data_IF_465905098158
#
_entry.id   IF_465905098158
#
_cell.length_a   1.000
_cell.length_b   1.000
_cell.length_c   1.000
_cell.angle_alpha   90.00
_cell.angle_beta   90.00
_cell.angle_gamma   90.00
#
_symmetry.space_group_name_H-M   'P 1'
#
loop_
_entity.id
_entity.type
_entity.pdbx_description
1 polymer ?
#
# COMPACT_ATOMS: atom_id res chain seq x y z
N UNK A 1 80.02 -48.39 -13.18
CA UNK A 1 80.28 -46.88 -12.29
C UNK A 1 78.89 -46.20 -13.01
N UNK A 2 78.12 -45.69 -12.76
CA UNK A 2 76.74 -45.85 -13.15
C UNK A 2 76.44 -44.30 -12.85
N UNK A 3 76.18 -42.98 -14.19
CA UNK A 3 76.35 -41.91 -14.37
C UNK A 3 74.67 -41.75 -13.84
N UNK A 4 74.16 -40.55 -13.01
CA UNK A 4 73.01 -40.01 -12.95
C UNK A 4 72.76 -39.03 -13.77
N UNK A 5 71.49 -38.47 -14.00
CA UNK A 5 71.29 -37.35 -15.13
C UNK A 5 70.22 -37.11 -14.35
N UNK A 6 70.70 -35.39 -13.85
CA UNK A 6 69.48 -34.38 -13.08
C UNK A 6 69.23 -34.36 -14.67
N UNK A 7 67.72 -34.03 -14.30
CA UNK A 7 66.34 -33.63 -14.80
C UNK A 7 65.82 -32.47 -14.46
N UNK A 8 66.22 -31.11 -15.62
CA UNK A 8 65.57 -29.77 -15.15
C UNK A 8 64.19 -29.95 -15.20
N UNK A 9 63.38 -29.74 -14.06
CA UNK A 9 61.80 -29.11 -14.47
C UNK A 9 61.51 -27.41 -14.56
N UNK A 10 61.27 -27.72 -16.04
CA UNK A 10 60.56 -26.31 -16.63
C UNK A 10 59.39 -25.87 -15.34
N UNK A 11 59.54 -24.66 -15.25
CA UNK A 11 58.19 -23.69 -14.60
C UNK A 11 57.46 -23.25 -15.45
N UNK A 12 56.67 -23.99 -15.07
CA UNK A 12 54.94 -23.39 -15.49
C UNK A 12 54.76 -22.28 -15.05
N UNK A 13 54.40 -21.28 -16.44
CA UNK A 13 53.88 -20.26 -16.55
C UNK A 13 52.89 -19.92 -15.93
N UNK A 14 52.41 -18.87 -15.10
CA UNK A 14 51.02 -18.41 -14.80
C UNK A 14 50.24 -17.61 -15.56
N UNK A 15 49.61 -17.92 -16.63
CA UNK A 15 48.87 -17.15 -17.83
C UNK A 15 48.15 -15.68 -16.59
N UNK A 16 47.59 -14.41 -17.66
CA UNK A 16 46.78 -13.84 -16.85
C UNK A 16 45.67 -14.14 -16.39
N UNK A 17 45.58 -14.24 -14.92
CA UNK A 17 43.84 -14.35 -13.93
C UNK A 17 42.82 -13.13 -15.09
N UNK A 18 42.27 -13.29 -16.06
CA UNK A 18 40.89 -12.61 -16.31
C UNK A 18 40.27 -11.99 -15.46
N UNK A 19 39.96 -10.86 -14.49
CA UNK A 19 39.31 -10.40 -13.40
C UNK A 19 38.04 -10.61 -13.85
N UNK A 20 36.97 -10.91 -12.81
CA UNK A 20 35.78 -11.03 -13.37
C UNK A 20 35.16 -9.87 -13.51
N UNK A 21 34.84 -9.20 -14.79
CA UNK A 21 33.76 -8.18 -15.16
C UNK A 21 32.97 -8.07 -14.18
N UNK A 22 32.83 -7.04 -13.21
CA UNK A 22 31.92 -6.20 -12.57
C UNK A 22 30.92 -5.85 -13.19
N UNK A 23 29.68 -6.76 -12.53
CA UNK A 23 28.54 -6.97 -13.39
C UNK A 23 27.91 -5.35 -13.05
N UNK A 24 27.65 -4.31 -13.41
CA UNK A 24 27.18 -2.84 -12.94
C UNK A 24 26.08 -3.39 -11.71
N UNK A 25 26.49 -3.16 -10.78
CA UNK A 25 25.26 -3.04 -9.68
C UNK A 25 24.04 -2.80 -10.02
N UNK A 26 23.17 -3.51 -10.81
CA UNK A 26 21.40 -2.93 -10.88
C UNK A 26 21.54 -1.90 -10.20
N UNK A 27 21.38 -0.77 -9.88
CA UNK A 27 20.80 0.32 -8.85
C UNK A 27 19.48 -0.01 -9.08
N UNK A 28 18.21 -1.06 -8.21
CA UNK A 28 17.39 -1.02 -7.83
C UNK A 28 16.88 0.54 -8.20
N UNK A 29 16.40 0.61 -8.39
CA UNK A 29 15.20 2.23 -8.28
C UNK A 29 14.59 1.71 -8.04
N UNK A 30 13.73 2.49 -6.98
CA UNK A 30 12.63 1.62 -6.07
C UNK A 30 11.29 2.28 -6.57
N UNK A 31 10.72 1.10 -6.73
CA UNK A 31 9.47 1.15 -7.64
C UNK A 31 8.38 1.51 -6.25
N UNK A 32 7.95 2.84 -6.58
CA UNK A 32 6.63 3.62 -6.11
C UNK A 32 5.86 3.43 -6.10
N UNK A 33 4.40 2.69 -5.67
CA UNK A 33 2.98 2.53 -5.34
C UNK A 33 2.54 3.83 -5.34
N UNK A 34 2.05 4.34 -6.48
CA UNK A 34 1.37 5.79 -6.37
C UNK A 34 -0.35 5.44 -6.82
N UNK A 35 -0.83 6.36 -5.61
CA UNK A 35 -2.53 5.89 -5.63
C UNK A 35 -2.66 7.30 -5.65
N UNK A 36 -3.89 7.98 -7.34
CA UNK A 36 -4.43 8.74 -7.07
C UNK A 36 -6.51 8.61 -6.30
N UNK A 37 -6.61 9.61 -5.46
CA UNK A 37 -7.84 8.86 -4.47
C UNK A 37 -7.99 10.06 -3.85
N UNK A 38 -8.92 10.15 -3.03
CA UNK A 38 -9.21 10.91 -2.00
C UNK A 38 -9.06 10.38 -0.46
N UNK A 39 -8.55 11.25 0.31
CA UNK A 39 -7.70 10.55 1.67
C UNK A 39 -9.41 10.84 2.52
N UNK A 40 -9.24 10.24 3.17
CA UNK A 40 -10.52 9.92 4.74
C UNK A 40 -9.62 9.68 5.78
N UNK A 41 -9.16 11.20 6.36
CA UNK A 41 -8.75 11.09 7.85
C UNK A 41 -9.42 10.60 8.50
N UNK A 42 -9.10 9.50 9.82
CA UNK A 42 -9.18 9.01 10.92
C UNK A 42 -10.43 9.66 11.81
N UNK A 43 -10.31 11.06 12.12
CA UNK A 43 -11.34 12.01 12.69
C UNK A 43 -12.58 12.08 11.86
N UNK A 44 -12.75 12.51 10.50
CA UNK A 44 -13.95 12.32 9.64
C UNK A 44 -14.59 11.29 9.71
N UNK A 45 -13.38 10.04 9.66
CA UNK A 45 -14.67 8.82 9.70
C UNK A 45 -15.12 8.47 10.92
N UNK A 46 -14.81 8.83 11.90
CA UNK A 46 -15.11 8.71 13.43
C UNK A 46 -16.82 9.36 13.30
N UNK A 47 -16.53 10.54 13.11
CA UNK A 47 -17.80 11.64 13.19
C UNK A 47 -18.79 11.16 12.16
N UNK A 48 -18.42 11.06 10.72
CA UNK A 48 -19.01 10.45 9.92
C UNK A 48 -19.86 9.07 10.32
N UNK A 49 -19.41 8.74 10.99
CA UNK A 49 -20.04 7.31 11.58
C UNK A 49 -20.80 7.52 12.72
N UNK A 50 -20.44 8.94 13.50
CA UNK A 50 -21.62 9.52 14.76
C UNK A 50 -22.75 10.01 14.22
N UNK A 51 -22.67 10.67 12.65
CA UNK A 51 -23.72 11.90 11.67
C UNK A 51 -24.82 10.44 10.98
N UNK A 52 -24.25 9.37 11.08
CA UNK A 52 -25.10 7.73 10.07
C UNK A 52 -25.56 6.86 10.65
N UNK A 53 -25.13 6.99 12.27
CA UNK A 53 -25.37 6.22 13.10
C UNK A 53 -24.73 4.59 12.75
N UNK A 54 -23.58 4.70 12.68
CA UNK A 54 -22.94 3.50 12.35
C UNK A 54 -21.79 3.17 13.44
N UNK A 55 -20.98 2.29 13.44
CA UNK A 55 -22.07 0.42 13.01
C UNK A 55 -23.49 0.57 13.81
N UNK A 56 -24.60 -0.05 13.58
CA UNK A 56 -25.46 -0.10 13.91
C UNK A 56 -25.12 -1.88 15.23
N UNK A 57 -26.14 -1.66 16.26
CA UNK A 57 -26.53 -2.95 16.40
C UNK A 57 -24.98 -3.18 18.23
N UNK A 58 -24.25 -1.85 18.22
CA UNK A 58 -23.05 -2.08 19.20
C UNK A 58 -23.59 -1.11 20.19
N UNK A 59 -23.46 -1.21 20.90
CA UNK A 59 -23.75 -1.00 22.58
C UNK A 59 -22.75 0.31 22.72
N UNK A 60 -21.60 0.01 22.56
CA UNK A 60 -20.21 1.26 22.58
C UNK A 60 -19.23 0.72 21.74
N UNK A 61 -19.54 1.43 20.12
CA UNK A 61 -18.71 1.12 19.31
C UNK A 61 -17.36 1.79 19.68
N UNK A 62 -16.01 1.30 19.36
CA UNK A 62 -14.70 1.85 19.75
C UNK A 62 -14.69 3.28 18.40
N UNK A 63 -13.71 4.03 18.46
CA UNK A 63 -13.68 4.68 17.41
C UNK A 63 -12.98 3.72 16.04
N UNK A 64 -12.28 2.63 16.63
CA UNK A 64 -11.98 1.76 15.59
C UNK A 64 -12.80 1.15 14.73
N UNK A 65 -14.02 1.05 15.46
CA UNK A 65 -15.29 -0.03 14.85
C UNK A 65 -16.45 0.94 14.19
N UNK A 66 -15.99 2.45 14.27
CA UNK A 66 -16.88 3.68 13.46
C UNK A 66 -16.29 3.68 12.25
N UNK A 67 -14.58 3.96 12.32
CA UNK A 67 -13.85 4.18 11.26
C UNK A 67 -13.95 3.30 10.01
N UNK A 68 -14.13 2.05 10.48
CA UNK A 68 -14.21 0.73 9.95
C UNK A 68 -15.53 0.60 9.46
N UNK A 69 -16.99 1.32 9.96
CA UNK A 69 -17.85 0.73 9.23
C UNK A 69 -18.48 2.42 8.57
N UNK A 70 -17.91 3.35 9.06
CA UNK A 70 -17.49 4.40 7.95
C UNK A 70 -17.18 3.88 6.40
N UNK A 71 -15.96 3.26 6.69
CA UNK A 71 -15.55 3.12 5.20
C UNK A 71 -16.26 2.04 4.50
N UNK A 72 -16.54 0.97 5.40
CA UNK A 72 -17.36 0.00 4.86
C UNK A 72 -18.79 0.92 4.01
N UNK A 73 -19.52 1.78 4.72
CA UNK A 73 -20.74 2.29 4.25
C UNK A 73 -20.28 3.34 3.55
N UNK A 74 -19.38 4.24 2.91
CA UNK A 74 -19.08 4.94 2.36
C UNK A 74 -18.33 4.49 0.68
N UNK A 75 -17.71 3.43 1.05
CA UNK A 75 -17.70 2.23 -0.14
C UNK A 75 -18.80 1.38 -0.65
N UNK A 76 -19.71 1.36 0.28
CA UNK A 76 -20.55 0.43 -0.47
C UNK A 76 -22.26 1.80 -1.33
N UNK A 77 -21.90 2.74 -0.51
CA UNK A 77 -22.67 3.19 -1.29
C UNK A 77 -22.13 4.42 -2.57
N UNK A 78 -20.75 4.54 -2.32
CA UNK A 78 -19.85 5.36 -3.93
C UNK A 78 -19.84 4.52 -4.72
N UNK A 79 -19.44 3.04 -4.20
CA UNK A 79 -19.31 1.62 -5.47
C UNK A 79 -17.33 2.09 -5.67
N UNK A 80 -16.66 2.34 -4.30
CA UNK A 80 -15.56 2.72 -4.79
C UNK A 80 -15.23 1.66 -3.50
N UNK A 81 -14.43 0.13 -3.89
CA UNK A 81 -13.68 -0.61 -2.92
C UNK A 81 -12.41 -0.48 -2.34
N UNK A 82 -11.92 0.32 -3.74
CA UNK A 82 -10.18 -0.01 -3.24
C UNK A 82 -10.11 1.06 -2.20
N UNK A 83 -9.52 0.75 -0.94
CA UNK A 83 -8.73 1.79 0.19
C UNK A 83 -7.62 1.66 0.50
N UNK A 84 -6.87 2.41 0.57
CA UNK A 84 -5.50 2.06 0.49
C UNK A 84 -4.43 2.68 1.38
N UNK A 85 -3.83 2.53 2.36
CA UNK A 85 -2.97 2.75 3.24
C UNK A 85 -2.26 3.94 2.80
N UNK A 86 -2.16 5.34 2.69
CA UNK A 86 -1.21 6.12 1.66
C UNK A 86 -0.48 7.11 2.68
N UNK A 87 0.28 7.96 2.05
CA UNK A 87 1.59 8.73 2.93
C UNK A 87 0.71 10.16 2.35
N UNK A 88 -0.04 10.67 3.45
CA UNK A 88 -0.63 12.42 3.11
C UNK A 88 -0.04 13.18 4.09
N UNK A 89 0.63 14.36 3.54
CA UNK A 89 1.15 15.44 4.42
C UNK A 89 2.26 14.75 5.39
N UNK A 90 2.57 13.47 5.21
CA UNK A 90 3.49 13.34 6.19
C UNK A 90 3.16 12.17 7.27
N UNK A 91 1.54 12.06 7.02
CA UNK A 91 0.74 10.84 8.18
C UNK A 91 0.44 9.46 7.13
N UNK A 92 0.55 8.80 7.63
CA UNK A 92 -0.46 7.43 6.90
C UNK A 92 -1.73 7.16 7.63
N UNK A 93 -2.84 7.57 5.84
CA UNK A 93 -3.97 8.02 5.82
C UNK A 93 -4.88 7.23 4.98
N UNK A 94 -5.85 6.33 5.14
CA UNK A 94 -6.68 5.27 4.42
C UNK A 94 -7.28 6.50 3.24
N UNK A 95 -6.86 5.90 2.09
CA UNK A 95 -7.24 6.67 0.27
C UNK A 95 -8.21 5.94 0.00
N UNK A 96 -9.22 6.18 -0.59
CA UNK A 96 -10.28 5.75 -1.41
C UNK A 96 -9.58 6.27 -3.15
N UNK A 97 -9.36 4.57 -3.55
CA UNK A 97 -8.45 4.88 -4.94
C UNK A 97 -9.54 4.86 -5.94
N UNK A 98 -8.99 6.20 -7.00
CA UNK A 98 -9.54 5.71 -7.77
C UNK A 98 -8.52 5.01 -8.99
N UNK A 99 -7.56 4.88 -9.22
CA UNK A 99 -6.73 4.86 -9.51
C UNK A 99 -5.01 4.48 -9.18
N UNK A 100 -4.66 2.90 -9.31
CA UNK A 100 -3.27 2.34 -8.86
C UNK A 100 -1.98 2.04 -9.67
N UNK A 101 -1.31 2.99 -9.94
CA UNK A 101 -0.13 3.15 -10.71
C UNK A 101 0.93 2.07 -9.96
N UNK A 102 1.36 0.67 -10.40
CA UNK A 102 2.47 0.01 -9.79
C UNK A 102 3.66 0.15 -10.41
N UNK A 103 3.54 0.84 -11.65
CA UNK A 103 4.68 1.01 -12.41
C UNK A 103 5.90 2.29 -12.30
N UNK A 104 5.39 3.04 -11.60
CA UNK A 104 6.05 4.74 -11.16
C UNK A 104 6.81 4.27 -10.62
N UNK A 105 8.02 5.73 -10.46
CA UNK A 105 9.40 5.35 -10.23
C UNK A 105 9.08 6.84 -9.02
N UNK A 106 9.78 7.22 -8.43
CA UNK A 106 10.35 7.78 -7.56
C UNK A 106 9.15 9.77 -7.53
N UNK A 107 8.25 9.62 -8.42
CA UNK A 107 7.37 10.52 -9.05
C UNK A 107 6.07 10.12 -8.88
N UNK A 108 5.04 10.71 -8.93
CA UNK A 108 3.70 10.03 -9.08
C UNK A 108 3.26 10.86 -10.32
N UNK A 109 2.40 9.94 -11.10
CA UNK A 109 2.29 9.77 -12.69
C UNK A 109 1.49 11.09 -13.24
N UNK A 110 1.68 11.55 -14.08
CA UNK A 110 1.19 13.09 -14.90
C UNK A 110 -0.10 12.46 -15.79
N UNK A 111 0.01 11.47 -15.81
CA UNK A 111 -1.56 10.78 -16.36
C UNK A 111 -2.13 10.11 -16.12
N UNK A 112 -3.54 10.00 -16.07
CA UNK A 112 -4.00 8.84 -16.12
C UNK A 112 -4.65 7.67 -16.97
N UNK A 113 -4.41 6.48 -16.88
CA UNK A 113 -4.93 5.80 -17.95
C UNK A 113 -6.66 5.48 -17.57
N UNK A 114 -6.97 6.03 -18.42
CA UNK A 114 -9.11 6.24 -18.22
C UNK A 114 -9.49 4.72 -18.28
N UNK A 115 -8.92 3.22 -18.50
CA UNK A 115 -9.15 2.01 -19.02
C UNK A 115 -9.45 1.63 -17.08
N UNK A 116 -8.47 2.34 -16.18
CA UNK A 116 -8.32 1.93 -14.63
C UNK A 116 -9.00 2.84 -13.76
N UNK A 117 -9.72 3.25 -14.56
CA UNK A 117 -10.40 4.47 -13.75
C UNK A 117 -11.43 3.88 -13.34
N UNK A 118 -12.30 4.95 -11.76
CA UNK A 118 -13.67 4.42 -11.48
C UNK A 118 -14.54 5.03 -12.42
N UNK A 119 -15.83 4.80 -12.68
CA UNK A 119 -17.07 5.59 -13.68
C UNK A 119 -17.17 6.75 -12.58
N UNK A 120 -17.06 8.17 -13.61
CA UNK A 120 -17.37 9.32 -13.00
C UNK A 120 -18.05 9.52 -12.03
N UNK A 121 -19.52 9.31 -12.58
CA UNK A 121 -20.64 8.68 -11.11
C UNK A 121 -20.36 8.52 -9.89
N UNK A 122 -19.44 7.13 -9.90
CA UNK A 122 -19.34 6.83 -8.53
C UNK A 122 -18.33 8.18 -7.75
N UNK A 123 -17.21 8.04 -8.83
CA UNK A 123 -16.02 9.41 -8.44
C UNK A 123 -16.84 11.00 -7.75
N UNK A 124 -18.13 11.31 -8.64
CA UNK A 124 -19.08 11.91 -7.67
C UNK A 124 -19.82 12.25 -6.14
N UNK A 125 -20.35 10.89 -6.52
CA UNK A 125 -21.04 10.53 -5.17
C UNK A 125 -19.90 10.17 -4.01
N UNK A 126 -18.93 9.59 -4.02
CA UNK A 126 -17.66 9.50 -2.99
C UNK A 126 -17.21 11.27 -2.89
N UNK A 127 -17.17 12.13 -3.65
CA UNK A 127 -16.55 13.64 -3.41
C UNK A 127 -17.77 14.17 -2.59
N UNK A 128 -19.14 13.55 -3.01
CA UNK A 128 -20.14 14.52 -2.02
C UNK A 128 -20.01 13.47 -0.75
N UNK A 129 -20.10 12.24 -0.80
CA UNK A 129 -19.51 11.17 0.95
C UNK A 129 -19.01 12.09 1.48
N UNK A 130 -17.32 12.36 1.20
CA UNK A 130 -16.06 13.01 2.05
C UNK A 130 -16.94 14.26 2.28
N UNK A 131 -17.55 14.92 1.50
CA UNK A 131 -17.61 16.42 1.68
C UNK A 131 -17.10 17.85 1.07
N UNK A 132 -16.05 16.41 0.25
CA UNK A 132 -14.90 17.27 -0.41
C UNK A 132 -14.74 18.38 -1.77
N UNK A 133 -15.06 19.26 -2.17
CA UNK A 133 -14.52 20.19 -2.85
C UNK A 133 -12.87 19.86 -3.99
N UNK A 134 -12.50 19.49 -3.18
CA UNK A 134 -11.06 19.49 -3.91
C UNK A 134 -10.70 17.96 -4.65
N UNK A 135 -10.12 18.36 -6.11
CA UNK A 135 -9.84 17.15 -6.87
C UNK A 135 -9.17 16.00 -6.23
N UNK A 136 -8.88 14.72 -6.65
CA UNK A 136 -8.38 13.58 -6.55
C UNK A 136 -6.75 13.82 -6.70
N UNK A 137 -6.44 13.36 -5.62
CA UNK A 137 -4.82 13.86 -5.91
C UNK A 137 -3.53 12.35 -5.60
N UNK A 138 -2.60 12.18 -6.35
CA UNK A 138 -1.68 11.25 -5.64
C UNK A 138 -0.98 11.14 -4.52
N UNK A 139 -0.99 9.98 -4.05
CA UNK A 139 -0.53 9.86 -2.74
C UNK A 139 0.75 8.68 -2.79
N UNK A 140 1.60 8.30 -2.25
CA UNK A 140 2.36 7.43 -2.04
C UNK A 140 1.80 6.48 -1.12
N UNK A 141 1.74 4.81 -1.92
CA UNK A 141 1.14 4.13 -1.17
C UNK A 141 2.06 3.51 0.25
N UNK A 142 1.62 3.44 1.06
CA UNK A 142 2.43 2.75 2.19
C UNK A 142 2.21 1.51 2.18
N UNK A 143 3.74 1.01 1.50
CA UNK A 143 4.06 -0.30 2.27
C UNK A 143 4.78 -0.74 3.19
N UNK A 144 4.94 0.03 4.03
CA UNK A 144 5.59 -0.13 5.58
C UNK A 144 6.96 -0.07 4.97
N UNK A 145 7.27 0.16 4.04
CA UNK A 145 8.80 -0.18 3.54
C UNK A 145 10.01 1.67 3.89
N UNK A 146 8.58 2.33 3.41
CA UNK A 146 9.45 3.60 3.57
C UNK A 146 9.08 4.08 4.61
N UNK A 147 9.93 4.88 5.66
CA UNK A 147 9.67 5.84 6.93
C UNK A 147 10.43 7.16 6.27
N UNK A 148 9.29 8.08 6.54
CA UNK A 148 9.83 9.53 6.22
C UNK A 148 11.11 9.94 6.76
N UNK A 149 11.54 9.36 7.97
CA UNK A 149 12.83 10.11 8.55
C UNK A 149 13.62 9.44 7.81
N UNK A 150 13.87 8.05 7.24
CA UNK A 150 15.09 7.74 6.82
C UNK A 150 15.31 8.11 5.12
N UNK A 151 14.45 8.72 4.41
CA UNK A 151 15.15 8.84 3.25
C UNK A 151 15.63 10.42 3.43
N UNK A 152 15.83 11.33 4.70
CA UNK A 152 16.06 12.61 4.30
C UNK A 152 17.33 12.45 5.48
N UNK A 153 17.75 11.25 6.11
CA UNK A 153 19.15 10.78 6.06
C UNK A 153 20.14 11.19 4.83
N UNK A 154 20.05 12.62 4.75
CA UNK A 154 21.27 13.69 3.94
C UNK A 154 22.62 12.15 4.34
N UNK A 155 22.95 11.90 3.20
CA UNK A 155 24.65 11.25 3.29
C UNK A 155 24.78 12.58 3.43
N UNK A 156 25.13 13.21 4.62
CA UNK A 156 26.20 14.37 5.35
C UNK A 156 27.29 13.50 4.61
N UNK A 157 27.36 14.31 3.32
CA UNK A 157 29.15 14.08 2.93
C UNK A 157 30.01 13.95 3.50
N UNK A 158 30.31 12.51 3.82
CA UNK A 158 31.49 12.31 4.32
C UNK A 158 33.07 13.31 4.53
N UNK A 159 32.44 14.53 5.10
CA UNK A 159 33.80 14.85 5.22
C UNK A 159 34.21 15.05 6.73
N UNK A 160 34.75 13.95 6.58
CA UNK A 160 35.99 13.77 7.64
C UNK A 160 36.07 14.31 8.79
N UNK A 161 35.39 14.81 9.84
CA UNK A 161 35.51 15.46 10.91
C UNK A 161 35.36 13.99 12.18
N UNK A 162 37.13 13.78 11.97
CA UNK A 162 37.57 13.04 13.10
C UNK A 162 36.89 13.73 14.33
N UNK A 163 35.74 13.34 15.02
CA UNK A 163 35.56 13.68 16.58
C UNK A 163 35.01 12.62 16.70
N UNK A 164 36.82 12.78 17.83
CA UNK A 164 36.56 11.87 18.73
C UNK A 164 35.27 12.53 20.03
N UNK A 165 35.26 11.02 20.31
CA UNK A 165 34.43 11.25 22.14
C UNK A 165 33.17 10.80 21.57
N UNK A 166 32.48 9.68 22.18
CA UNK A 166 31.67 9.74 23.26
C UNK A 166 32.14 7.73 23.42
N UNK A 167 32.60 7.58 24.42
CA UNK A 167 33.03 6.02 24.85
C UNK A 167 31.82 5.96 25.81
N UNK A 168 31.57 4.61 26.25
CA UNK A 168 30.56 4.45 27.33
C UNK A 168 28.99 4.52 27.58
N UNK A 169 28.16 4.04 26.75
CA UNK A 169 27.53 3.13 27.47
C UNK A 169 27.16 1.72 26.99
N UNK A 170 28.36 0.90 28.23
CA UNK A 170 27.96 -0.60 28.05
C UNK A 170 26.72 -1.03 28.39
N UNK A 171 26.06 -2.04 27.92
CA UNK A 171 25.95 -3.28 28.89
C UNK A 171 24.41 -3.30 29.42
N UNK A 172 23.53 -4.46 29.50
CA UNK A 172 22.37 -4.97 29.93
C UNK A 172 21.36 -4.46 28.80
N UNK A 173 20.58 -5.73 29.08
CA UNK A 173 20.30 -7.66 29.71
C UNK A 173 19.43 -8.23 28.53
N UNK A 174 19.77 -9.27 28.22
CA UNK A 174 19.37 -10.68 27.57
C UNK A 174 18.24 -10.82 28.22
N UNK A 175 16.81 -10.52 27.76
CA UNK A 175 15.84 -11.39 28.31
C UNK A 175 15.36 -12.44 27.22
N UNK A 176 16.29 -13.51 27.56
CA UNK A 176 15.76 -14.76 27.16
C UNK A 176 14.20 -15.54 27.59
N UNK A 177 13.05 -15.24 26.92
CA UNK A 177 11.56 -15.77 27.55
C UNK A 177 11.69 -16.75 26.54
N UNK A 178 12.35 -17.86 26.96
CA UNK A 178 11.45 -19.48 26.27
C UNK A 178 10.66 -19.75 27.14
N UNK A 179 9.45 -19.91 26.04
CA UNK A 179 8.17 -20.32 26.32
C UNK A 179 7.76 -21.19 25.06
N UNK A 180 7.91 -22.23 25.89
CA UNK A 180 6.81 -23.57 25.77
C UNK A 180 6.21 -23.79 24.61
N UNK A 181 5.69 -24.52 23.57
CA UNK A 181 5.68 -26.24 23.82
C UNK A 181 4.28 -25.94 24.45
N UNK A 182 3.06 -26.23 23.50
CA UNK A 182 1.83 -26.88 23.63
C UNK A 182 1.67 -27.63 22.01
N UNK A 183 1.45 -28.44 22.03
CA UNK A 183 0.97 -29.19 21.09
C UNK A 183 -0.67 -29.40 21.17
N UNK A 184 -1.64 -29.49 19.80
CA UNK A 184 -2.73 -30.43 19.80
C UNK A 184 -3.19 -29.74 18.61
N UNK A 185 -2.98 -31.50 17.87
CA UNK A 185 -3.63 -32.49 17.40
C UNK A 185 -5.00 -31.92 16.50
N UNK A 186 -5.26 -32.06 15.21
CA UNK A 186 -6.65 -32.86 14.80
C UNK A 186 -8.40 -32.26 14.99
N UNK A 187 -7.95 -31.66 13.64
CA UNK A 187 -10.17 -31.54 13.15
C UNK A 187 -9.87 -31.85 11.73
N UNK A 188 -9.66 -32.93 11.25
CA UNK A 188 -10.15 -32.85 9.79
C UNK A 188 -12.11 -32.58 9.89
N UNK A 189 -12.18 -31.10 9.25
CA UNK A 189 -13.59 -31.14 9.11
C UNK A 189 -13.65 -30.93 7.89
N UNK A 190 -14.59 -31.84 7.18
CA UNK A 190 -15.16 -32.37 5.69
C UNK A 190 -16.41 -30.67 5.64
N UNK A 191 -15.99 -29.95 4.41
CA UNK A 191 -16.82 -28.57 4.59
C UNK A 191 -17.63 -29.52 2.90
N UNK A 192 -18.82 -29.75 3.26
CA UNK A 192 -19.78 -30.22 2.14
C UNK A 192 -19.81 -28.98 1.37
N UNK A 193 -19.79 -29.73 0.02
CA UNK A 193 -20.11 -28.92 -1.49
C UNK A 193 -21.64 -28.53 -0.75
N UNK A 194 -22.48 -27.80 -1.34
CA UNK A 194 -23.52 -27.66 -1.71
C UNK A 194 -23.72 -26.64 -1.91
N UNK A 195 -23.86 -26.83 -3.59
CA UNK A 195 -24.36 -25.86 -4.44
C UNK A 195 -25.73 -25.81 -4.42
N UNK A 196 -26.34 -24.25 -4.55
CA UNK A 196 -27.56 -23.43 -4.63
C UNK A 196 -27.08 -22.02 -5.38
N UNK A 197 -27.49 -22.58 -6.55
CA UNK A 197 -27.86 -21.45 -7.71
C UNK A 197 -29.16 -21.12 -7.09
N UNK A 198 -29.11 -19.98 -6.36
CA UNK A 198 -30.34 -19.30 -6.75
C UNK A 198 -30.61 -18.16 -7.42
N UNK A 199 -30.81 -17.62 -8.68
CA UNK A 199 -31.01 -17.02 -9.82
C UNK A 199 -32.57 -15.92 -9.46
N UNK A 200 -31.99 -14.98 -9.30
CA UNK A 200 -32.90 -14.03 -8.97
C UNK A 200 -32.90 -13.74 -9.96
N UNK A 201 -34.07 -14.04 -10.69
CA UNK A 201 -34.48 -13.27 -11.95
C UNK A 201 -35.52 -11.65 -11.73
N UNK A 202 -34.73 -10.90 -12.53
CA UNK A 202 -34.07 -9.27 -12.40
C UNK A 202 -35.60 -9.12 -13.54
N UNK A 203 -36.78 -8.96 -12.76
CA UNK A 203 -37.92 -8.20 -13.79
C UNK A 203 -37.38 -6.85 -13.95
N UNK A 204 -37.19 -6.74 -14.58
CA UNK A 204 -37.41 -5.10 -15.86
C UNK A 204 -39.17 -5.08 -16.09
N UNK A 205 -39.19 -4.38 -15.66
CA UNK A 205 -40.39 -3.26 -15.91
C UNK A 205 -41.04 -2.15 -15.23
N UNK A 206 -40.42 -1.11 -15.21
CA UNK A 206 -41.19 0.12 -15.37
C UNK A 206 -41.14 1.37 -16.20
N UNK A 207 -41.83 1.24 -17.33
CA UNK A 207 -41.95 2.24 -17.81
C UNK A 207 -42.59 3.40 -17.08
N UNK A 208 -41.85 4.63 -17.51
CA UNK A 208 -42.52 5.78 -16.35
C UNK A 208 -41.71 6.93 -17.76
N UNK A 209 -42.69 7.33 -18.79
CA UNK A 209 -42.91 7.98 -19.59
C UNK A 209 -42.89 9.40 -18.39
N UNK A 210 -42.50 10.13 -18.34
CA UNK A 210 -42.69 11.47 -17.55
C UNK A 210 -42.48 12.44 -19.26
N UNK A 211 -43.53 12.41 -19.36
CA UNK A 211 -43.82 13.84 -20.59
C UNK A 211 -43.91 15.47 -19.79
N UNK A 212 -43.39 16.20 -20.43
CA UNK A 212 -43.88 17.39 -19.97
C UNK A 212 -43.42 18.49 -18.85
N UNK A 213 -43.05 19.40 -18.63
CA UNK A 213 -43.46 20.33 -19.02
C UNK A 213 -42.02 21.77 -19.00
N UNK A 214 -42.63 22.46 -20.31
CA UNK A 214 -41.42 23.46 -20.88
C UNK A 214 -42.00 24.85 -20.05
N UNK A 215 -40.73 25.45 -19.69
CA UNK A 215 -41.35 26.45 -19.22
C UNK A 215 -39.53 27.44 -19.36
N UNK A 216 -39.08 28.04 -20.41
CA UNK A 216 -38.64 29.23 -20.81
C UNK A 216 -39.58 30.12 -19.76
N UNK A 217 -38.52 31.20 -18.76
CA UNK A 217 -38.31 32.54 -18.30
C UNK A 217 -36.58 32.66 -18.43
N UNK A 218 -36.96 33.71 -19.78
CA UNK A 218 -35.76 34.57 -20.17
C UNK A 218 -36.09 35.92 -18.60
N UNK A 219 -35.13 36.16 -18.02
CA UNK A 219 -35.35 37.71 -16.86
C UNK A 219 -33.29 37.60 -17.25
#
# INVERSE_FOLDING_TARGET
MTAIQVQERDAMGHGPQHAPAFSPLFVLRPRMTWILGYPLSLRYAIQFAKDHGVPKRVDRPSDFDRSFAALEYIAARSGVEDVLSCWVDGESQMVFALSVDYKSGPYPPKRVHRSRTVPDENIRVLAYLLKTAAKPAWYRYDDGTYTPWQGECLQFADDGYDSDSCETCDERDAMDEDSDDVGEEGSDAAVGDDERDEVMAINSDSDLASDFDDKCSVY
#
